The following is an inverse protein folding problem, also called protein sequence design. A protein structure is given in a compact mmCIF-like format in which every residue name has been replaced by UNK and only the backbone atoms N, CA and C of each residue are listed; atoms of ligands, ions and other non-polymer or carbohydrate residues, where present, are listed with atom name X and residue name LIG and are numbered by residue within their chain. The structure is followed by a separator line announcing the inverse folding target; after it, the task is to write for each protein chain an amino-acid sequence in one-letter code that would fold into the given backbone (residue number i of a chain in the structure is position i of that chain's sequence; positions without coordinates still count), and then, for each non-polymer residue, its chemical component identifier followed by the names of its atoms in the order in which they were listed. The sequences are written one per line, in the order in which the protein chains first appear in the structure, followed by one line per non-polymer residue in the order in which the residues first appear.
data_IF_975517152347
#
_entry.id   IF_975517152347
#
_cell.length_a   1.000
_cell.length_b   1.000
_cell.length_c   1.000
_cell.angle_alpha   90.00
_cell.angle_beta   90.00
_cell.angle_gamma   90.00
#
_symmetry.space_group_name_H-M   'P 1'
#
loop_
_entity.id
_entity.type
_entity.pdbx_description
1 polymer ?
#
# COMPACT_ATOMS: atom_id res chain seq x y z
N UNK A 1 -12.02 -1.25 -19.48
CA UNK A 1 -12.01 0.04 -19.32
C UNK A 1 -11.72 0.84 -17.93
N UNK A 2 -10.87 -0.26 -17.01
CA UNK A 2 -10.26 -0.24 -15.92
C UNK A 2 -8.39 0.73 -15.73
N UNK A 3 -8.08 0.80 -16.83
CA UNK A 3 -6.82 1.15 -17.18
C UNK A 3 -6.89 2.38 -16.87
N UNK A 4 -7.84 3.72 -17.24
CA UNK A 4 -7.97 5.30 -17.35
C UNK A 4 -8.28 6.07 -15.75
N UNK A 5 -7.66 4.85 -14.38
CA UNK A 5 -8.47 5.29 -13.35
C UNK A 5 -7.40 4.92 -12.67
N UNK A 6 -5.75 4.53 -13.01
CA UNK A 6 -4.87 3.82 -11.85
C UNK A 6 -4.24 5.60 -11.32
N UNK A 7 -4.12 5.51 -9.96
CA UNK A 7 -3.18 6.73 -9.64
C UNK A 7 -1.70 7.05 -10.67
N UNK A 8 -1.51 8.22 -11.03
CA UNK A 8 -0.75 8.55 -12.21
C UNK A 8 0.66 8.97 -11.40
N UNK A 9 0.39 8.90 -10.17
CA UNK A 9 1.37 9.10 -9.08
C UNK A 9 1.52 8.69 -7.89
N UNK A 10 2.23 8.04 -7.61
CA UNK A 10 2.57 7.52 -6.30
C UNK A 10 3.21 8.05 -5.61
N UNK A 11 2.82 7.29 -3.77
CA UNK A 11 2.77 8.22 -2.47
C UNK A 11 4.47 8.15 -2.08
N UNK A 12 5.11 8.41 -1.45
CA UNK A 12 6.38 7.93 -1.23
C UNK A 12 6.58 7.83 0.32
N UNK A 13 7.19 6.58 1.65
CA UNK A 13 7.42 7.45 2.91
C UNK A 13 8.64 7.04 2.38
N UNK A 14 9.35 8.20 3.40
CA UNK A 14 10.98 8.24 3.62
C UNK A 14 11.31 8.42 4.92
N UNK A 15 12.28 7.79 5.37
CA UNK A 15 12.65 8.05 7.02
C UNK A 15 14.20 7.46 6.83
N UNK A 16 14.83 8.74 7.94
CA UNK A 16 15.90 8.59 7.45
C UNK A 16 16.79 8.79 6.04
N UNK A 17 16.01 9.64 5.46
CA UNK A 17 16.84 9.81 3.88
C UNK A 17 16.56 8.47 3.24
N UNK A 18 16.13 7.74 3.99
CA UNK A 18 15.86 6.18 2.92
C UNK A 18 14.25 5.80 2.50
N UNK A 19 13.82 5.67 1.84
CA UNK A 19 12.43 5.28 0.63
C UNK A 19 12.05 3.48 1.80
N UNK A 20 11.28 3.82 2.58
CA UNK A 20 10.73 2.72 3.16
C UNK A 20 9.86 2.03 2.47
N UNK A 21 8.48 2.78 1.58
CA UNK A 21 7.89 2.12 0.52
C UNK A 21 7.27 3.06 -0.14
N UNK A 22 6.54 3.46 -1.49
CA UNK A 22 5.95 3.70 -2.05
C UNK A 22 4.12 3.16 -1.90
N UNK A 23 3.58 4.11 -2.02
CA UNK A 23 1.65 3.38 -2.06
C UNK A 23 0.88 4.31 -3.17
N UNK A 24 0.26 3.65 -3.28
CA UNK A 24 -1.06 4.09 -3.79
C UNK A 24 -2.44 4.00 -3.56
N UNK A 25 -3.34 4.69 -3.96
CA UNK A 25 -4.58 4.17 -3.73
C UNK A 25 -5.40 4.35 -4.52
N UNK A 26 -7.26 3.10 -4.54
CA UNK A 26 -8.39 3.59 -5.53
C UNK A 26 -9.22 3.60 -4.42
N UNK A 27 -10.23 3.86 -5.15
CA UNK A 27 -11.38 3.94 -4.04
C UNK A 27 -11.79 2.44 -3.28
N UNK A 28 -11.16 0.94 -4.09
CA UNK A 28 -11.36 -0.21 -3.77
C UNK A 28 -9.85 -0.89 -3.16
N UNK A 29 -8.75 -0.25 -3.60
CA UNK A 29 -7.60 -0.80 -3.17
C UNK A 29 -6.77 0.27 -2.56
N UNK A 30 -5.30 -0.97 -1.59
CA UNK A 30 -4.27 0.45 -1.24
C UNK A 30 -3.44 -0.62 -1.96
N UNK A 31 -2.49 -0.07 -2.67
CA UNK A 31 -1.06 -0.82 -3.39
C UNK A 31 -0.04 -0.11 -2.53
N UNK A 32 0.83 -1.47 -2.12
CA UNK A 32 2.38 -0.83 -1.78
C UNK A 32 3.40 -1.79 -2.00
N UNK A 33 4.62 -0.61 -2.44
CA UNK A 33 5.47 -1.22 -3.18
C UNK A 33 6.63 -1.05 -2.47
N UNK A 34 7.60 -2.13 -1.81
CA UNK A 34 8.80 -2.19 -1.38
C UNK A 34 9.95 -2.63 -2.06
N UNK A 35 10.72 -1.51 -2.05
CA UNK A 35 11.96 -2.04 -2.78
C UNK A 35 12.78 -3.15 -1.72
N UNK A 36 13.00 -4.56 -2.62
CA UNK A 36 13.63 -5.19 -1.06
C UNK A 36 14.85 -5.62 -1.49
N UNK A 37 16.05 -5.85 -0.13
CA UNK A 37 17.22 -5.68 0.27
C UNK A 37 17.85 -6.81 -1.31
N UNK A 38 18.84 -6.33 -2.07
CA UNK A 38 19.30 -7.44 -2.77
C UNK A 38 20.20 -8.10 -2.43
N UNK A 39 20.48 -9.25 -3.46
CA UNK A 39 21.45 -10.62 -2.68
C UNK A 39 20.71 -11.83 -1.71
N UNK A 40 18.95 -11.38 -1.45
CA UNK A 40 18.51 -12.24 -1.13
C UNK A 40 17.51 -13.36 -1.92
N UNK A 41 17.55 -14.64 -1.51
CA UNK A 41 16.36 -15.36 -2.74
C UNK A 41 15.14 -15.05 -2.40
N UNK A 42 14.05 -14.87 -3.32
CA UNK A 42 12.39 -14.35 -3.76
C UNK A 42 12.11 -14.92 -2.72
N UNK A 43 12.22 -16.34 -2.67
CA UNK A 43 11.80 -17.72 -1.72
C UNK A 43 11.52 -17.23 -0.64
N UNK A 44 12.37 -16.58 0.35
CA UNK A 44 12.54 -16.17 1.83
C UNK A 44 11.72 -15.10 2.32
N UNK A 45 11.70 -14.12 1.17
CA UNK A 45 10.46 -12.89 1.78
C UNK A 45 9.09 -13.69 1.81
N UNK A 46 8.28 -13.22 2.41
CA UNK A 46 6.80 -13.68 2.97
C UNK A 46 6.20 -12.17 3.03
N UNK A 47 4.93 -11.74 3.08
CA UNK A 47 3.95 -11.03 3.14
C UNK A 47 2.72 -11.85 3.96
N UNK A 48 2.59 -11.32 5.35
CA UNK A 48 1.32 -11.66 5.62
C UNK A 48 0.13 -10.57 6.03
N UNK A 49 -1.41 -10.79 5.16
CA UNK A 49 -1.65 -9.87 5.25
C UNK A 49 -3.18 -10.43 6.47
N UNK A 50 -3.08 -9.53 7.38
CA UNK A 50 -4.46 -9.92 8.31
C UNK A 50 -5.58 -8.79 7.96
N UNK A 51 -6.84 -8.65 8.85
CA UNK A 51 -7.68 -7.71 8.47
C UNK A 51 -7.61 -6.93 8.51
N UNK A 52 -6.97 -6.14 9.26
CA UNK A 52 -5.73 -4.63 10.22
C UNK A 52 -4.59 -4.25 9.99
N UNK A 53 -3.75 -5.15 9.76
CA UNK A 53 -2.39 -5.38 9.92
C UNK A 53 -1.54 -6.37 8.88
N UNK A 54 -0.03 -6.04 8.38
CA UNK A 54 0.48 -6.58 7.43
C UNK A 54 1.64 -6.79 8.22
N UNK A 55 2.88 -7.42 7.90
CA UNK A 55 3.60 -8.31 8.09
C UNK A 55 4.42 -8.66 7.33
N UNK A 56 6.09 -8.40 6.60
CA UNK A 56 6.47 -8.47 5.43
C UNK A 56 8.19 -8.68 6.47
N UNK A 57 8.61 -9.47 5.54
CA UNK A 57 9.98 -10.35 6.55
C UNK A 57 10.67 -11.21 5.31
N UNK A 58 11.68 -11.28 5.88
CA UNK A 58 12.53 -12.83 5.56
C UNK A 58 12.49 -13.67 6.36
N UNK A 59 12.34 -14.77 5.68
CA UNK A 59 12.38 -16.21 6.96
C UNK A 59 13.66 -16.27 7.50
N UNK A 60 13.52 -16.06 9.03
CA UNK A 60 14.48 -17.13 9.48
C UNK A 60 14.98 -15.46 10.18
N UNK A 61 14.46 -14.28 10.26
CA UNK A 61 14.70 -12.70 10.16
C UNK A 61 13.75 -12.32 11.18
N UNK A 62 13.98 -11.46 11.84
CA UNK A 62 12.85 -10.32 12.29
C UNK A 62 11.64 -9.46 10.82
N UNK A 63 10.92 -9.56 11.08
CA UNK A 63 10.24 -8.68 9.98
C UNK A 63 10.16 -7.40 10.27
N UNK A 64 10.81 -7.06 8.86
CA UNK A 64 10.87 -5.63 8.89
C UNK A 64 9.81 -4.36 8.83
N UNK A 65 8.88 -4.88 8.09
CA UNK A 65 7.49 -3.92 8.25
C UNK A 65 6.41 -5.14 9.30
N UNK A 66 5.89 -4.39 10.63
CA UNK A 66 4.82 -4.63 11.06
C UNK A 66 4.23 -3.84 12.06
N UNK A 67 2.77 -3.69 11.18
CA UNK A 67 2.15 -2.42 11.57
C UNK A 67 0.87 -2.79 11.54
N UNK A 68 -0.06 -2.04 11.62
CA UNK A 68 -1.64 -2.24 11.95
C UNK A 68 -1.57 -1.34 10.28
N UNK A 69 -2.90 -1.43 9.84
CA UNK A 69 -3.03 -0.54 8.60
C UNK A 69 -4.62 0.19 8.84
N UNK A 70 -4.44 1.27 8.45
CA UNK A 70 -5.33 2.16 8.62
C UNK A 70 -6.44 1.75 8.54
N UNK A 71 -7.08 1.18 8.14
CA UNK A 71 -8.58 0.31 7.97
C UNK A 71 -8.53 -1.06 7.43
N UNK A 72 -9.88 -1.63 7.58
CA UNK A 72 -9.50 -3.19 7.51
C UNK A 72 -9.52 -3.31 5.83
N UNK A 73 -8.87 -4.60 5.47
CA UNK A 73 -9.12 -5.56 4.66
C UNK A 73 -10.15 -6.44 4.00
N UNK A 74 -10.08 -7.01 2.86
CA UNK A 74 -10.83 -8.33 2.89
C UNK A 74 -9.62 -9.07 2.42
N UNK A 75 -8.98 -9.42 3.38
CA UNK A 75 -7.77 -11.36 3.26
C UNK A 75 -8.16 -11.64 2.12
N UNK A 76 -9.50 -12.53 1.77
CA UNK A 76 -9.57 -13.17 0.79
C UNK A 76 -9.56 -12.04 -1.22
N UNK A 77 -9.45 -11.14 -0.83
CA UNK A 77 -9.18 -10.40 -1.96
C UNK A 77 -7.61 -9.39 -2.00
N UNK A 78 -7.06 -9.76 -0.89
CA UNK A 78 -5.52 -9.04 -0.77
C UNK A 78 -4.52 -9.66 -1.09
N UNK A 79 -3.63 -9.63 -1.58
CA UNK A 79 -2.78 -10.47 -2.27
C UNK A 79 -1.34 -9.49 -2.36
N UNK A 80 -0.08 -10.50 -2.55
CA UNK A 80 1.32 -9.85 -3.06
C UNK A 80 2.11 -10.29 -3.97
N UNK A 81 2.75 -10.12 -4.56
CA UNK A 81 3.30 -10.44 -5.93
C UNK A 81 4.94 -9.97 -5.56
N UNK A 82 5.69 -10.42 -6.49
CA UNK A 82 7.41 -10.23 -6.05
C UNK A 82 7.90 -9.65 -8.06
N UNK A 83 7.86 -8.77 -8.28
CA UNK A 83 8.61 -8.50 -9.55
C UNK A 83 9.50 -7.43 -9.56
N UNK A 84 10.83 -7.97 -10.03
CA UNK A 84 12.10 -6.47 -10.35
C UNK A 84 12.21 -6.30 -9.08
N UNK A 85 12.98 -7.23 -8.06
CA UNK A 85 12.88 -6.93 -6.83
C UNK A 85 11.88 -5.88 -5.46
N UNK A 86 11.17 -5.35 -6.36
CA UNK A 86 9.87 -4.83 -5.68
C UNK A 86 8.75 -5.69 -5.01
N UNK A 87 8.15 -6.07 -3.66
CA UNK A 87 7.25 -6.48 -3.46
C UNK A 87 6.33 -5.48 -3.60
N UNK A 88 5.05 -6.06 -4.35
CA UNK A 88 3.99 -5.14 -4.56
C UNK A 88 3.17 -5.74 -3.93
N UNK A 89 2.03 -5.36 -2.87
CA UNK A 89 1.28 -5.51 -1.88
C UNK A 89 -0.22 -5.21 -2.32
N UNK A 90 -1.12 -6.04 -2.62
CA UNK A 90 -2.78 -5.21 -2.75
C UNK A 90 -3.38 -5.38 -1.66
N UNK A 91 -3.94 -4.47 -1.48
CA UNK A 91 -5.13 -4.20 -0.32
C UNK A 91 -6.50 -3.91 -0.45
N UNK A 92 -7.09 -5.05 -0.73
CA UNK A 92 -8.79 -4.95 -0.95
C UNK A 92 -9.08 -3.93 0.38
N UNK A 93 -9.53 -3.07 0.11
CA UNK A 93 -10.54 -2.09 1.19
C UNK A 93 -11.69 -2.90 1.52
N UNK A 94 -12.03 -2.82 2.55
CA UNK A 94 -13.27 -3.48 3.24
C UNK A 94 -14.58 -2.51 3.36
N UNK A 95 -14.23 -1.67 3.30
CA UNK A 95 -14.84 -0.18 3.04
C UNK A 95 -14.24 0.52 1.99
N UNK A 96 -15.24 0.38 0.93
CA UNK A 96 -15.21 0.99 -0.54
C UNK A 96 -15.26 2.66 -0.34
N UNK A 97 -14.42 3.25 -0.99
CA UNK A 97 -14.75 4.84 -0.79
C UNK A 97 -13.73 5.62 0.40
N UNK A 98 -12.96 4.59 1.15
CA UNK A 98 -12.26 5.29 2.43
C UNK A 98 -11.32 5.79 1.80
N UNK A 99 -11.25 6.93 1.64
CA UNK A 99 -9.73 7.45 1.80
C UNK A 99 -8.76 7.27 2.61
N UNK A 100 -7.72 6.75 2.70
CA UNK A 100 -6.54 6.29 3.38
C UNK A 100 -5.20 8.03 3.69
N UNK A 101 -4.83 8.23 4.39
CA UNK A 101 -3.99 9.34 4.35
C UNK A 101 -2.20 8.42 4.71
N UNK A 102 -2.38 7.55 5.01
CA UNK A 102 -1.47 6.46 4.34
C UNK A 102 -1.39 4.95 4.75
N UNK A 103 -1.15 3.86 4.06
CA UNK A 103 -1.14 2.73 4.24
C UNK A 103 -0.96 2.32 5.79
N UNK A 104 -0.34 2.50 6.62
CA UNK A 104 0.21 2.55 7.59
C UNK A 104 0.00 3.13 8.70
N UNK A 105 -1.08 3.03 10.39
CA UNK A 105 -1.46 3.37 10.63
C UNK A 105 -0.48 4.45 11.51
N UNK A 106 -0.40 5.49 11.46
CA UNK A 106 0.45 6.69 12.75
C UNK A 106 1.98 6.74 12.00
N UNK A 107 2.59 6.25 10.25
CA UNK A 107 3.24 6.41 9.77
C UNK A 107 3.43 6.62 8.10
N UNK A 108 3.64 7.64 7.72
CA UNK A 108 4.04 8.06 6.42
C UNK A 108 2.85 8.80 6.12
N UNK A 109 2.10 9.34 6.85
CA UNK A 109 0.55 10.65 6.68
C UNK A 109 1.50 11.38 5.46
N UNK A 110 0.48 11.44 4.32
CA UNK A 110 0.23 12.91 3.89
C UNK A 110 0.55 13.97 4.28
N UNK A 111 1.32 15.15 3.88
CA UNK A 111 0.76 16.49 3.68
C UNK A 111 -0.81 16.94 4.03
N UNK A 112 -1.25 18.37 4.39
CA UNK A 112 -2.45 18.50 4.60
C UNK A 112 -2.88 18.80 2.81
N UNK A 113 -1.78 19.52 2.38
CA UNK A 113 -2.18 19.50 0.63
C UNK A 113 -1.39 17.97 -0.11
N UNK A 114 -1.15 17.40 -0.16
CA UNK A 114 -1.01 15.91 -0.79
C UNK A 114 -2.29 14.97 -0.18
N UNK A 115 -2.82 14.93 0.85
CA UNK A 115 -4.50 14.44 1.16
C UNK A 115 -5.10 15.24 0.39
N UNK A 116 -5.52 16.43 0.40
CA UNK A 116 -7.00 16.89 -0.41
C UNK A 116 -6.37 16.93 -1.94
N UNK A 117 -5.52 17.12 -2.42
CA UNK A 117 -5.30 16.23 -4.13
C UNK A 117 -5.78 14.95 -3.91
N UNK A 118 -5.27 13.99 -2.91
CA UNK A 118 -5.87 12.38 -3.20
C UNK A 118 -7.38 12.38 -2.83
N UNK A 119 -8.12 13.42 -1.93
CA UNK A 119 -9.24 12.99 -1.78
C UNK A 119 -9.84 13.33 -3.19
N UNK A 120 -9.84 14.72 -3.59
CA UNK A 120 -10.10 15.44 -5.01
C UNK A 120 -9.95 14.30 -5.94
N UNK A 121 -9.00 13.54 -6.06
CA UNK A 121 -8.88 12.21 -7.23
C UNK A 121 -9.46 11.63 -6.88
N UNK A 122 -10.06 10.84 -5.66
CA UNK A 122 -10.47 10.12 -5.43
C UNK A 122 -12.41 10.25 -5.66
N UNK A 123 -12.76 11.46 -5.63
CA UNK A 123 -14.27 12.09 -5.37
C UNK A 123 -14.33 12.06 -7.12
N UNK A 124 -13.00 12.65 -7.78
CA UNK A 124 -13.63 12.77 -9.51
C UNK A 124 -13.90 10.69 -9.80
N UNK A 125 -12.84 9.99 -9.14
CA UNK A 125 -13.23 8.49 -9.57
C UNK A 125 -14.62 8.30 -9.74
N UNK A 126 -15.20 8.70 -7.89
CA UNK A 126 -16.45 7.94 -7.88
C UNK A 126 -17.69 8.61 -8.49
N UNK A 127 -17.56 9.54 -8.76
CA UNK A 127 -18.43 10.50 -10.23
C UNK A 127 -18.27 9.85 -11.70
N UNK A 128 -17.10 9.18 -11.86
CA UNK A 128 -17.16 8.86 -13.14
C UNK A 128 -17.45 6.89 -12.82
N UNK A 129 -17.03 6.59 -11.78
CA UNK A 129 -18.05 5.26 -11.29
C UNK A 129 -19.72 5.38 -11.60
N UNK A 130 -20.29 6.42 -11.00
CA UNK A 130 -22.07 6.05 -10.91
C UNK A 130 -22.21 6.73 -12.72
#
# INVERSE_FOLDING_TARGET
MAEKLAPEKRHSFVQGGQKVFEWDQTLEEVNIYITLPPNVPTKLFYCKIQSKHVEVGIKGNSPYLNHDLTGPVKTDSSFWTLEDDIMHITLQKRDKGQTWSSPISGQGQLDPYSADLEQKRLMLQRFQEE
#
